data_IF_208277628460
#
_entry.id   IF_208277628460
#
_cell.length_a   1.000
_cell.length_b   1.000
_cell.length_c   1.000
_cell.angle_alpha   90.00
_cell.angle_beta   90.00
_cell.angle_gamma   90.00
#
_symmetry.space_group_name_H-M   'P 1'
#
loop_
_entity.id
_entity.type
_entity.pdbx_description
1 polymer ?
#
# COMPACT_ATOMS: atom_id res chain seq x y z
N UNK A 1 -70.43 14.28 6.30
CA UNK A 1 -69.41 12.98 5.46
C UNK A 1 -69.06 13.56 4.04
N UNK A 2 -67.72 14.54 3.73
CA UNK A 2 -66.84 14.49 2.60
C UNK A 2 -65.37 14.94 2.76
N UNK A 3 -64.37 14.19 3.44
CA UNK A 3 -62.98 14.47 3.25
C UNK A 3 -62.48 12.99 2.81
N UNK A 4 -63.63 12.09 2.44
CA UNK A 4 -62.50 10.35 1.85
C UNK A 4 -62.63 10.60 0.26
N UNK A 5 -63.36 11.67 -0.44
CA UNK A 5 -62.75 11.57 -1.89
C UNK A 5 -61.05 12.25 -1.40
N UNK A 6 -61.06 13.41 -1.03
CA UNK A 6 -59.36 13.42 -1.53
C UNK A 6 -58.74 12.62 -0.49
N UNK A 7 -58.89 11.66 0.66
CA UNK A 7 -57.67 10.90 0.86
C UNK A 7 -57.44 9.48 -0.11
N UNK A 8 -58.79 9.00 -0.42
CA UNK A 8 -59.23 8.21 -2.05
C UNK A 8 -57.88 8.78 -2.57
N UNK A 9 -57.95 9.68 -3.53
CA UNK A 9 -57.17 10.60 -4.62
C UNK A 9 -55.50 10.76 -4.30
N UNK A 10 -55.01 11.06 -2.82
CA UNK A 10 -54.24 10.79 -2.03
C UNK A 10 -53.21 9.29 -2.10
N UNK A 11 -54.76 8.56 -1.75
CA UNK A 11 -53.53 7.05 -1.63
C UNK A 11 -53.79 6.38 -3.14
N UNK A 12 -54.33 6.87 -4.16
CA UNK A 12 -54.14 6.64 -5.32
C UNK A 12 -53.31 7.26 -5.63
N UNK A 13 -52.81 8.63 -5.45
CA UNK A 13 -51.71 9.19 -5.92
C UNK A 13 -50.32 8.09 -5.31
N UNK A 14 -50.39 8.12 -3.86
CA UNK A 14 -49.26 7.38 -3.23
C UNK A 14 -48.96 5.85 -3.87
N UNK A 15 -50.03 5.11 -3.99
CA UNK A 15 -49.97 3.86 -4.87
C UNK A 15 -49.15 3.59 -6.22
N UNK A 16 -49.61 4.43 -7.13
CA UNK A 16 -48.89 5.25 -8.44
C UNK A 16 -47.54 5.49 -8.07
N UNK A 17 -47.59 6.58 -7.72
CA UNK A 17 -46.10 6.79 -7.26
C UNK A 17 -45.25 5.90 -6.69
N UNK A 18 -45.50 5.31 -5.97
CA UNK A 18 -44.98 3.85 -5.39
C UNK A 18 -45.26 2.42 -6.79
N UNK A 19 -45.73 2.39 -6.94
CA UNK A 19 -45.70 1.60 -8.71
C UNK A 19 -44.39 1.68 -9.16
N UNK A 20 -44.58 3.24 -9.42
CA UNK A 20 -43.59 3.88 -10.46
C UNK A 20 -42.67 3.67 -10.39
N UNK A 21 -41.95 4.18 -8.42
CA UNK A 21 -40.91 4.42 -8.26
C UNK A 21 -40.24 2.82 -8.15
N UNK A 22 -40.88 1.50 -7.93
CA UNK A 22 -39.98 0.21 -7.93
C UNK A 22 -40.02 -0.11 -9.73
N UNK A 23 -40.55 0.04 -10.36
CA UNK A 23 -40.72 -0.69 -11.67
C UNK A 23 -39.34 -0.74 -12.17
N UNK A 24 -37.98 0.92 -11.96
CA UNK A 24 -36.51 0.60 -12.41
C UNK A 24 -35.76 -0.66 -11.25
N UNK A 25 -36.74 -1.75 -10.49
CA UNK A 25 -36.15 -2.83 -9.62
C UNK A 25 -36.34 -3.78 -11.26
N UNK A 26 -37.35 -4.10 -11.83
CA UNK A 26 -37.84 -4.96 -12.41
C UNK A 26 -36.82 -4.36 -13.92
N UNK A 27 -35.40 -4.76 -14.22
CA UNK A 27 -34.90 -4.19 -15.51
C UNK A 27 -35.36 -4.48 -16.84
N UNK A 28 -35.93 -6.04 -16.94
CA UNK A 28 -37.31 -6.02 -18.27
C UNK A 28 -38.24 -5.01 -18.30
N UNK A 29 -38.93 -4.85 -17.61
CA UNK A 29 -39.74 -3.78 -17.39
C UNK A 29 -39.19 -2.65 -17.81
N UNK A 30 -38.42 -2.22 -17.29
CA UNK A 30 -37.39 -0.74 -17.19
C UNK A 30 -36.91 -0.54 -18.66
N UNK A 31 -36.41 -1.66 -19.58
CA UNK A 31 -36.07 -1.40 -20.68
C UNK A 31 -37.54 -1.03 -21.94
N UNK A 32 -38.07 -2.15 -21.64
CA UNK A 32 -39.86 -1.60 -22.64
C UNK A 32 -40.52 -0.51 -22.16
N UNK A 33 -39.66 0.29 -21.17
CA UNK A 33 -40.41 1.78 -20.59
C UNK A 33 -40.36 2.79 -21.90
N UNK A 34 -41.11 3.84 -22.91
CA UNK A 34 -40.36 4.92 -23.41
C UNK A 34 -39.59 5.55 -22.81
N UNK A 35 -38.75 6.80 -23.47
CA UNK A 35 -37.37 6.82 -23.16
C UNK A 35 -37.73 8.20 -22.42
N UNK A 36 -38.91 8.97 -22.58
CA UNK A 36 -39.03 10.21 -21.68
C UNK A 36 -39.61 9.71 -20.41
N UNK A 37 -39.89 8.71 -20.28
CA UNK A 37 -39.83 7.68 -18.63
C UNK A 37 -39.11 7.22 -17.95
N UNK A 38 -37.83 6.97 -18.69
CA UNK A 38 -37.17 6.30 -18.02
C UNK A 38 -36.03 7.97 -17.59
N UNK A 39 -36.00 8.73 -18.34
CA UNK A 39 -35.48 9.83 -17.99
C UNK A 39 -35.68 10.54 -17.13
N UNK A 40 -37.16 10.25 -16.53
CA UNK A 40 -37.49 10.79 -15.30
C UNK A 40 -37.66 10.54 -14.10
N UNK A 41 -37.58 8.72 -13.81
CA UNK A 41 -37.09 7.83 -13.23
C UNK A 41 -36.20 7.64 -12.86
N UNK A 42 -35.75 7.20 -11.23
CA UNK A 42 -34.16 6.68 -11.42
C UNK A 42 -33.52 5.44 -12.00
N UNK A 43 -32.81 5.36 -12.73
CA UNK A 43 -32.41 4.42 -13.26
C UNK A 43 -31.58 3.27 -12.52
N UNK A 44 -31.45 3.62 -10.99
CA UNK A 44 -30.79 2.51 -10.75
C UNK A 44 -32.28 1.63 -9.83
N UNK A 45 -32.12 0.64 -9.29
CA UNK A 45 -33.20 -0.43 -9.11
C UNK A 45 -32.54 -0.44 -7.57
N UNK A 46 -33.15 -1.37 -6.63
CA UNK A 46 -33.00 -2.10 -5.19
C UNK A 46 -31.61 -2.36 -5.54
N UNK A 47 -30.38 -2.30 -4.64
CA UNK A 47 -29.46 -2.55 -4.87
C UNK A 47 -29.28 -4.08 -4.00
N UNK A 48 -28.78 -5.18 -4.76
CA UNK A 48 -28.85 -6.80 -4.02
C UNK A 48 -27.68 -6.71 -3.25
N UNK A 49 -27.61 -7.34 -1.77
CA UNK A 49 -26.68 -7.52 -1.30
C UNK A 49 -25.89 -8.64 -1.24
N UNK A 50 -24.61 -8.67 -0.80
CA UNK A 50 -23.68 -9.81 -0.94
C UNK A 50 -24.80 -11.10 -1.44
N UNK A 51 -25.57 -11.49 -0.16
CA UNK A 51 -26.01 -12.77 -0.28
C UNK A 51 -27.03 -12.56 -1.45
N UNK A 52 -27.58 -12.12 -1.92
CA UNK A 52 -28.85 -12.05 -2.95
C UNK A 52 -28.01 -11.68 -4.25
N UNK A 53 -26.60 -11.04 -4.58
CA UNK A 53 -25.98 -11.00 -5.63
C UNK A 53 -24.90 -11.78 -6.10
N UNK A 54 -24.41 -12.55 -4.94
CA UNK A 54 -23.55 -13.28 -4.72
C UNK A 54 -22.06 -12.40 -4.81
N UNK A 55 -20.91 -12.65 -4.58
CA UNK A 55 -19.52 -12.01 -4.91
C UNK A 55 -18.64 -12.49 -3.40
N UNK A 56 -17.52 -11.72 -3.16
CA UNK A 56 -16.90 -12.26 -2.14
C UNK A 56 -16.89 -11.58 -0.68
N UNK A 57 -17.05 -12.34 0.24
CA UNK A 57 -16.64 -11.66 1.83
C UNK A 57 -15.05 -11.95 2.48
N UNK A 58 -14.19 -11.03 2.65
CA UNK A 58 -12.72 -10.93 3.17
C UNK A 58 -12.49 -10.48 4.58
N UNK A 59 -11.92 -11.02 5.37
CA UNK A 59 -11.50 -9.98 6.23
C UNK A 59 -9.76 -10.31 6.20
N UNK A 60 -9.80 -9.30 6.48
CA UNK A 60 -7.83 -9.01 6.21
C UNK A 60 -7.39 -8.79 7.53
N UNK A 61 -5.78 -9.35 7.74
CA UNK A 61 -5.52 -8.80 8.96
C UNK A 61 -4.18 -7.36 8.26
N UNK A 62 -4.40 -6.85 9.17
CA UNK A 62 -2.67 -5.66 8.75
C UNK A 62 -1.60 -5.75 9.53
N UNK A 63 -0.25 -6.03 8.87
CA UNK A 63 0.53 -6.42 9.36
C UNK A 63 1.74 -5.03 9.76
N UNK A 64 0.54 -4.90 10.78
CA UNK A 64 1.27 -3.69 11.89
C UNK A 64 2.17 -3.58 12.83
N UNK A 65 2.66 -4.66 12.72
CA UNK A 65 4.87 -4.80 13.40
C UNK A 65 5.41 -4.30 12.70
N UNK A 66 4.78 -4.58 11.14
CA UNK A 66 6.38 -4.56 9.75
C UNK A 66 5.99 -2.89 9.47
N UNK A 67 5.13 -2.32 9.81
CA UNK A 67 5.01 -0.98 9.70
C UNK A 67 5.91 -0.12 10.45
N UNK A 68 5.71 -0.36 11.78
CA UNK A 68 6.49 -0.50 12.68
C UNK A 68 7.85 -0.62 13.08
N UNK A 69 8.56 -1.55 12.37
CA UNK A 69 9.70 -1.90 11.98
C UNK A 69 10.44 -1.17 10.64
N UNK A 70 9.37 -0.60 9.79
CA UNK A 70 9.65 0.18 8.46
C UNK A 70 10.06 1.37 9.08
N UNK A 71 9.28 2.26 9.84
CA UNK A 71 9.53 3.51 10.35
C UNK A 71 10.48 3.42 11.43
N UNK A 72 11.21 2.66 12.38
CA UNK A 72 12.48 2.40 12.92
C UNK A 72 13.57 2.52 12.11
N UNK A 73 13.28 1.72 10.77
CA UNK A 73 14.55 0.71 9.94
C UNK A 73 15.00 2.91 9.44
N UNK A 74 13.88 3.65 9.08
CA UNK A 74 13.84 5.10 8.27
C UNK A 74 14.39 6.01 9.41
N UNK A 75 13.54 5.72 10.64
CA UNK A 75 14.50 6.53 11.93
C UNK A 75 16.01 6.33 12.15
N UNK A 76 16.54 4.96 11.89
CA UNK A 76 17.71 4.57 12.19
C UNK A 76 18.77 5.40 10.90
N UNK A 77 17.96 5.08 9.49
CA UNK A 77 19.08 5.63 8.52
C UNK A 77 19.14 7.25 8.74
N UNK A 78 18.08 8.18 9.15
CA UNK A 78 18.08 9.25 9.40
C UNK A 78 18.98 9.86 10.63
N UNK A 79 19.07 9.04 11.42
CA UNK A 79 19.95 9.42 12.50
C UNK A 79 22.01 8.79 12.07
N UNK A 80 22.30 8.03 11.30
CA UNK A 80 22.60 8.09 10.83
C UNK A 80 23.66 9.27 9.73
N UNK A 81 22.62 9.15 8.75
CA UNK A 81 23.46 10.88 8.33
C UNK A 81 22.78 11.97 9.61
N UNK A 82 22.39 11.93 10.39
CA UNK A 82 22.95 13.29 11.26
C UNK A 82 24.00 12.95 12.03
N UNK A 83 24.59 11.71 12.22
CA UNK A 83 25.49 11.37 12.81
C UNK A 83 26.89 11.60 12.43
N UNK A 84 26.63 11.12 11.13
CA UNK A 84 27.62 11.40 10.08
C UNK A 84 27.66 12.77 9.63
N UNK A 85 27.20 13.83 9.43
CA UNK A 85 27.10 15.09 9.49
C UNK A 85 27.77 16.18 10.54
N UNK A 86 26.79 15.65 11.67
CA UNK A 86 28.43 15.70 13.06
C UNK A 86 29.63 15.89 13.35
N UNK A 87 29.79 14.50 12.36
CA UNK A 87 31.00 13.49 12.60
C UNK A 87 31.47 13.15 13.75
N UNK A 88 30.20 12.58 14.48
CA UNK A 88 30.25 11.62 15.47
C UNK A 88 30.75 10.11 15.40
N UNK A 89 31.78 9.77 16.26
CA UNK A 89 32.65 8.66 15.91
C UNK A 89 31.21 7.43 16.46
N UNK A 90 30.80 7.17 15.48
CA UNK A 90 30.12 5.56 16.28
C UNK A 90 30.57 4.42 15.59
N UNK A 91 30.44 3.12 15.69
CA UNK A 91 31.05 2.10 15.28
C UNK A 91 29.09 1.16 14.39
N UNK A 92 28.45 1.06 15.16
CA UNK A 92 27.19 1.06 14.27
C UNK A 92 25.75 1.99 14.91
N UNK A 93 25.14 1.73 14.32
CA UNK A 93 23.74 1.69 14.47
C UNK A 93 22.53 0.96 13.65
N UNK A 94 21.84 -0.27 14.74
CA UNK A 94 21.18 -0.93 13.74
C UNK A 94 20.08 -0.90 14.73
N UNK A 95 19.09 -1.71 14.07
CA UNK A 95 17.57 -2.16 14.67
C UNK A 95 18.08 -3.35 15.46
N UNK A 96 17.68 -4.28 16.67
CA UNK A 96 17.77 -4.97 17.39
C UNK A 96 16.94 -5.53 17.86
N UNK A 97 14.83 -5.17 17.70
CA UNK A 97 14.31 -5.59 17.82
C UNK A 97 13.00 -4.50 16.77
N UNK A 98 11.43 -5.18 16.82
CA UNK A 98 10.51 -4.59 16.01
C UNK A 98 10.79 -2.78 16.52
N UNK A 99 10.66 -2.79 17.48
CA UNK A 99 10.45 -1.16 18.02
C UNK A 99 12.33 -0.26 18.82
N UNK A 100 12.95 -1.43 18.38
CA UNK A 100 14.44 -0.79 19.33
C UNK A 100 15.38 -0.49 18.19
N UNK A 101 16.07 0.29 18.65
CA UNK A 101 17.66 1.01 18.23
C UNK A 101 18.55 0.55 19.06
N UNK A 102 19.45 0.05 18.54
CA UNK A 102 21.08 0.04 19.26
C UNK A 102 21.47 1.08 18.43
N UNK A 103 22.88 2.10 19.31
CA UNK A 103 23.72 2.53 18.89
C UNK A 103 24.96 1.84 20.12
N UNK A 104 25.98 1.97 19.09
CA UNK A 104 27.13 1.46 19.25
C UNK A 104 27.95 2.87 19.42
N UNK A 105 28.60 3.06 20.02
CA UNK A 105 29.93 4.38 19.78
C UNK A 105 31.20 4.18 20.00
N UNK A 106 32.21 4.57 19.12
CA UNK A 106 33.60 4.36 19.65
C UNK A 106 34.38 4.18 21.32
N UNK A 107 33.68 6.00 21.50
CA UNK A 107 34.06 5.77 23.33
C UNK A 107 33.27 6.55 24.24
N UNK A 108 32.90 6.98 25.30
CA UNK A 108 31.86 7.30 26.06
C UNK A 108 31.58 8.66 25.95
N UNK A 109 32.82 9.68 25.60
CA UNK A 109 32.27 10.96 24.84
C UNK A 109 31.58 10.74 23.68
N UNK A 110 31.38 10.12 22.79
CA UNK A 110 30.80 10.11 21.66
C UNK A 110 29.82 9.82 22.12
N UNK A 111 29.55 8.32 22.62
CA UNK A 111 28.19 8.26 23.75
C UNK A 111 27.33 9.38 24.36
N UNK A 112 28.03 10.20 24.71
CA UNK A 112 27.37 11.34 25.75
C UNK A 112 26.69 12.07 24.76
N UNK A 113 27.14 12.39 23.13
CA UNK A 113 27.39 13.17 22.49
C UNK A 113 25.97 12.98 21.44
N UNK A 114 26.16 11.58 21.20
CA UNK A 114 24.77 10.88 20.62
C UNK A 114 23.63 10.95 21.29
N UNK A 115 23.84 10.77 22.64
CA UNK A 115 22.81 10.75 24.10
C UNK A 115 21.86 12.02 23.31
N UNK A 116 22.45 12.97 23.67
CA UNK A 116 21.99 14.38 23.42
C UNK A 116 21.59 14.86 22.02
N UNK A 117 22.14 13.82 21.25
CA UNK A 117 21.21 14.09 19.73
C UNK A 117 20.41 13.44 19.84
N UNK A 118 19.96 11.88 20.23
CA UNK A 118 19.12 11.14 19.98
C UNK A 118 17.95 11.96 20.95
N UNK A 119 18.24 12.76 22.00
CA UNK A 119 17.46 13.14 23.44
C UNK A 119 16.18 14.39 22.65
N UNK A 120 16.87 14.65 21.41
CA UNK A 120 16.22 15.60 20.19
C UNK A 120 15.10 14.70 19.52
N UNK A 121 15.28 13.70 19.07
CA UNK A 121 14.03 12.93 18.83
C UNK A 121 12.90 12.58 20.58
N UNK A 122 11.72 13.22 19.88
CA UNK A 122 10.84 12.94 20.92
C UNK A 122 9.88 12.00 20.76
N UNK A 123 10.45 11.05 19.97
CA UNK A 123 9.94 10.28 19.75
C UNK A 123 10.42 8.42 19.97
N UNK A 124 12.05 8.44 20.72
CA UNK A 124 12.52 7.51 21.24
C UNK A 124 12.95 7.87 22.53
N UNK A 125 12.95 6.76 23.47
CA UNK A 125 12.92 6.93 24.79
C UNK A 125 14.19 5.71 25.19
N UNK A 126 15.23 6.58 26.04
CA UNK A 126 16.54 5.28 26.06
C UNK A 126 16.13 4.35 27.58
N UNK A 127 15.84 3.26 27.01
CA UNK A 127 15.73 2.18 28.03
C UNK A 127 16.69 1.21 28.85
N UNK A 128 17.92 1.24 28.06
CA UNK A 128 18.99 1.37 29.14
C UNK A 128 20.48 1.38 28.39
N UNK A 129 21.47 1.22 29.11
CA UNK A 129 22.96 1.09 28.58
C UNK A 129 23.07 -0.06 28.91
N UNK A 130 23.89 -0.90 27.52
CA UNK A 130 23.46 -2.55 27.37
C UNK A 130 25.01 -3.33 28.74
N UNK A 131 25.26 -2.71 29.90
CA UNK A 131 26.27 -3.06 30.81
C UNK A 131 27.17 -2.08 30.35
N UNK A 132 27.47 -1.53 29.12
CA UNK A 132 28.57 -1.31 28.72
C UNK A 132 28.80 0.41 28.46
N UNK A 133 29.88 1.37 28.57
CA UNK A 133 29.34 2.76 28.46
C UNK A 133 29.59 3.50 27.02
N UNK A 134 29.68 2.55 26.15
CA UNK A 134 29.75 2.82 24.47
C UNK A 134 28.42 2.12 23.88
N UNK A 135 27.42 1.39 24.45
CA UNK A 135 26.27 0.84 23.56
C UNK A 135 24.79 1.69 24.76
N UNK A 136 24.03 1.75 23.84
CA UNK A 136 22.73 2.55 24.23
C UNK A 136 21.56 2.16 23.29
N UNK A 137 20.35 1.60 24.04
CA UNK A 137 19.89 1.18 23.42
C UNK A 137 18.53 1.81 23.74
N UNK A 138 17.48 2.69 22.76
CA UNK A 138 16.27 3.09 22.59
C UNK A 138 15.32 2.66 21.80
N UNK A 139 14.28 2.87 22.50
CA UNK A 139 12.95 2.36 22.39
C UNK A 139 11.78 3.00 21.77
N UNK A 140 10.84 2.70 20.88
CA UNK A 140 9.74 3.87 20.13
C UNK A 140 9.18 4.01 21.51
N UNK A 141 8.62 5.14 21.63
CA UNK A 141 7.62 5.46 22.68
C UNK A 141 6.20 4.81 22.65
N UNK A 142 5.66 4.00 23.53
CA UNK A 142 4.20 3.25 23.32
C UNK A 142 2.84 4.27 22.64
N UNK A 143 2.85 5.57 22.59
CA UNK A 143 2.23 6.29 22.13
C UNK A 143 2.34 6.59 20.58
N UNK A 144 3.28 6.18 20.01
CA UNK A 144 4.22 6.29 18.77
C UNK A 144 3.88 5.68 18.11
N UNK A 145 4.68 4.30 18.71
CA UNK A 145 3.71 2.67 18.38
C UNK A 145 2.57 2.79 17.89
N UNK A 146 1.37 2.95 18.89
CA UNK A 146 0.24 3.01 18.68
C UNK A 146 -0.03 3.62 17.27
N UNK A 147 0.81 5.04 17.23
CA UNK A 147 0.36 6.40 16.28
C UNK A 147 0.72 5.44 14.79
N UNK A 148 1.61 4.77 14.66
CA UNK A 148 2.25 4.09 13.60
C UNK A 148 1.12 2.65 13.24
N UNK A 149 1.08 2.00 13.92
CA UNK A 149 -0.31 0.80 13.94
C UNK A 149 -1.07 1.02 13.69
N UNK A 150 -2.22 2.25 13.88
CA UNK A 150 -3.28 3.02 13.96
C UNK A 150 -3.44 3.53 12.34
N UNK A 151 -2.03 4.36 11.89
CA UNK A 151 -2.02 4.76 10.60
C UNK A 151 -1.59 3.81 9.72
N UNK A 152 -1.28 2.63 9.75
CA UNK A 152 -0.44 1.56 8.75
C UNK A 152 -2.30 1.09 8.76
N UNK A 153 -3.49 0.80 9.21
CA UNK A 153 -4.16 0.37 8.93
C UNK A 153 -5.29 1.26 8.25
N UNK A 154 -5.01 2.62 8.94
CA UNK A 154 -5.91 3.47 7.60
C UNK A 154 -5.55 3.76 6.53
N UNK A 155 -4.12 3.73 6.06
CA UNK A 155 -3.44 3.22 5.26
C UNK A 155 -3.95 2.16 4.05
N UNK A 156 -4.22 1.27 4.86
CA UNK A 156 -4.46 0.41 3.63
C UNK A 156 -6.02 0.05 3.47
N UNK A 157 -6.76 0.44 4.60
CA UNK A 157 -8.13 1.15 4.05
C UNK A 157 -8.47 1.73 3.02
N UNK A 158 -7.11 3.02 2.81
CA UNK A 158 -7.54 3.76 1.76
C UNK A 158 -7.17 2.63 0.50
N UNK A 159 -5.45 2.02 0.87
CA UNK A 159 -5.04 1.37 -0.56
C UNK A 159 -6.32 0.47 -1.07
N UNK A 160 -7.12 -0.36 -0.20
CA UNK A 160 -7.84 -1.32 -0.73
C UNK A 160 -9.24 -0.72 -1.47
N UNK A 161 -9.74 0.27 -0.99
CA UNK A 161 -10.70 1.04 -1.19
C UNK A 161 -10.43 1.24 -3.17
N UNK A 162 -9.25 2.15 -3.12
CA UNK A 162 -8.53 2.80 -4.53
C UNK A 162 -8.34 1.52 -5.67
N UNK A 163 -7.79 0.26 -5.18
CA UNK A 163 -7.54 -0.79 -5.79
C UNK A 163 -8.79 -1.57 -6.30
N UNK A 164 -9.63 -1.27 -5.32
CA UNK A 164 -11.31 -2.16 -5.85
C UNK A 164 -12.19 -1.38 -6.59
N UNK A 165 -12.13 0.19 -6.60
CA UNK A 165 -12.47 1.20 -7.91
C UNK A 165 -12.36 0.34 -8.70
N UNK A 166 -11.08 0.37 -9.26
CA UNK A 166 -10.70 -0.39 -10.65
C UNK A 166 -11.74 -2.00 -10.95
N UNK A 167 -12.46 -2.11 -10.33
CA UNK A 167 -13.07 -3.92 -10.76
C UNK A 167 -14.75 -3.26 -11.14
N UNK A 168 -14.63 -1.88 -10.82
CA UNK A 168 -16.17 -1.41 -11.22
C UNK A 168 -17.84 -2.07 -10.65
N UNK A 169 -17.14 -2.46 -9.69
CA UNK A 169 -18.35 -2.97 -8.78
C UNK A 169 -18.66 -1.36 -7.90
N UNK A 170 -20.75 -1.60 -7.75
CA UNK A 170 -21.01 -0.13 -8.04
C UNK A 170 -21.33 -0.22 -6.09
N UNK A 171 -20.97 -1.14 -5.43
CA UNK A 171 -20.92 -0.30 -3.94
C UNK A 171 -19.92 -1.35 -2.81
N UNK A 172 -18.50 -1.52 -3.04
CA UNK A 172 -17.73 -2.03 -1.99
C UNK A 172 -18.08 -1.83 -0.88
N UNK A 173 -17.98 -2.11 0.11
CA UNK A 173 -18.08 -2.06 1.59
C UNK A 173 -16.45 -2.81 2.12
N UNK A 174 -15.86 -1.70 2.57
CA UNK A 174 -14.44 -1.45 2.73
C UNK A 174 -14.60 -0.51 4.38
N UNK A 175 -14.29 -1.65 5.66
CA UNK A 175 -14.51 -1.38 6.99
C UNK A 175 -13.23 -2.04 7.37
N UNK A 176 -13.25 -1.16 8.63
CA UNK A 176 -12.01 -1.60 9.61
C UNK A 176 -12.81 -2.66 10.63
N UNK A 177 -12.57 -3.40 11.40
CA UNK A 177 -13.61 -4.55 12.12
C UNK A 177 -12.13 -5.06 13.00
N UNK A 178 -12.63 -4.68 14.49
CA UNK A 178 -11.79 -4.35 16.15
C UNK A 178 -10.93 -4.25 15.44
N UNK A 179 -9.59 -4.18 16.58
CA UNK A 179 -8.34 -3.35 16.71
C UNK A 179 -7.64 -3.50 15.06
N UNK A 180 -7.33 -4.53 13.87
CA UNK A 180 -6.17 -4.48 13.73
C UNK A 180 -6.86 -5.65 11.98
N UNK A 181 -8.18 -5.67 11.71
CA UNK A 181 -8.63 -6.12 10.47
C UNK A 181 -9.51 -5.28 9.82
N UNK A 182 -9.52 -5.66 8.56
CA UNK A 182 -9.98 -5.14 8.05
C UNK A 182 -11.04 -6.10 7.02
N UNK A 183 -12.40 -5.48 6.51
CA UNK A 183 -13.47 -6.49 6.39
C UNK A 183 -13.82 -5.52 4.65
N UNK A 184 -13.62 -6.85 3.99
CA UNK A 184 -14.47 -6.22 2.24
C UNK A 184 -15.48 -7.42 2.07
N UNK A 185 -16.33 -6.32 1.47
CA UNK A 185 -16.76 -6.96 0.66
C UNK A 185 -17.38 -6.32 -0.65
N UNK A 186 -17.34 -7.10 -1.72
CA UNK A 186 -17.56 -7.02 -3.03
C UNK A 186 -18.63 -7.58 -3.89
N UNK A 187 -20.00 -7.39 -3.55
CA UNK A 187 -21.02 -7.49 -4.47
C UNK A 187 -21.22 -7.56 -5.82
N UNK A 188 -21.34 -9.01 -6.38
CA UNK A 188 -21.38 -9.00 -8.28
C UNK A 188 -20.06 -8.89 -8.74
N UNK A 189 -19.26 -9.16 -7.87
CA UNK A 189 -17.55 -9.54 -8.66
C UNK A 189 -17.71 -10.36 -9.78
N UNK A 190 -17.04 -10.07 -10.71
CA UNK A 190 -17.10 -11.01 -11.80
C UNK A 190 -15.86 -12.54 -11.23
N UNK A 191 -15.00 -11.67 -10.71
CA UNK A 191 -13.83 -12.93 -10.71
C UNK A 191 -13.65 -12.61 -9.00
N UNK A 192 -13.75 -13.37 -8.22
CA UNK A 192 -13.69 -13.52 -6.64
C UNK A 192 -11.61 -13.71 -6.91
N UNK A 193 -11.03 -14.41 -7.38
CA UNK A 193 -9.69 -14.79 -7.44
C UNK A 193 -8.98 -13.20 -7.44
N UNK A 194 -9.32 -12.87 -8.77
CA UNK A 194 -8.51 -11.85 -9.40
C UNK A 194 -8.45 -10.50 -8.07
N UNK A 195 -9.84 -10.80 -7.58
CA UNK A 195 -9.80 -9.44 -6.54
C UNK A 195 -9.74 -9.58 -5.59
N UNK A 196 -8.85 -10.87 -4.84
CA UNK A 196 -8.34 -11.15 -3.91
C UNK A 196 -6.44 -11.40 -4.35
N UNK A 197 -6.39 -11.48 -4.92
CA UNK A 197 -4.94 -11.39 -5.50
C UNK A 197 -4.57 -10.11 -5.59
N UNK A 198 -5.29 -9.29 -6.21
CA UNK A 198 -5.16 -7.59 -6.13
C UNK A 198 -4.85 -6.92 -4.94
N UNK A 199 -5.71 -7.44 -3.82
CA UNK A 199 -5.79 -6.88 -2.92
C UNK A 199 -5.14 -7.25 -1.81
N UNK A 200 -4.33 -8.58 -2.12
CA UNK A 200 -3.27 -9.03 -1.07
C UNK A 200 -1.73 -8.83 -1.40
N UNK A 201 -1.64 -8.19 -3.02
CA UNK A 201 -0.10 -7.86 -3.49
C UNK A 201 -0.03 -6.58 -2.56
N UNK A 202 1.27 -6.98 -2.10
CA UNK A 202 1.89 -5.79 -1.46
C UNK A 202 2.54 -4.78 -2.71
N UNK A 203 2.05 -3.65 -2.76
CA UNK A 203 2.81 -2.77 -4.05
C UNK A 203 3.55 -1.99 -3.36
N UNK A 204 4.72 -2.39 -2.56
CA UNK A 204 5.79 -1.71 -2.48
C UNK A 204 6.77 -0.86 -3.27
N UNK A 205 7.30 0.03 -3.31
CA UNK A 205 7.36 0.69 -4.66
C UNK A 205 8.41 1.75 -4.04
N UNK A 206 9.61 1.22 -4.51
CA UNK A 206 11.08 1.93 -4.31
C UNK A 206 11.60 2.46 -5.15
N UNK A 207 12.46 3.73 -4.84
CA UNK A 207 13.36 4.38 -5.90
C UNK A 207 14.57 4.33 -5.19
N UNK A 208 15.52 3.35 -6.18
CA UNK A 208 16.86 3.04 -5.83
C UNK A 208 17.84 3.62 -6.73
N UNK A 209 19.00 3.94 -7.11
CA UNK A 209 19.93 4.62 -7.27
C UNK A 209 20.58 3.28 -8.20
N UNK A 210 20.95 3.77 -9.36
CA UNK A 210 21.52 2.26 -10.40
C UNK A 210 22.82 2.85 -10.19
N UNK A 211 23.84 1.83 -9.67
CA UNK A 211 25.65 1.87 -9.65
C UNK A 211 25.82 1.61 -10.75
N UNK A 212 26.48 3.03 -11.41
CA UNK A 212 27.49 2.72 -12.98
C UNK A 212 28.98 2.22 -12.64
N UNK A 213 29.40 2.68 -11.37
CA UNK A 213 30.52 2.92 -10.96
C UNK A 213 30.83 1.31 -11.34
N UNK A 214 30.06 0.15 -10.82
CA UNK A 214 30.28 -1.51 -10.72
C UNK A 214 30.35 -1.60 -12.02
N UNK A 215 31.21 -2.17 -12.75
CA UNK A 215 31.65 -2.83 -13.96
C UNK A 215 31.09 -4.22 -13.69
N UNK A 216 30.29 -4.77 -13.40
CA UNK A 216 30.13 -6.68 -13.12
C UNK A 216 29.40 -7.49 -14.63
N UNK A 217 30.11 -8.18 -15.54
CA UNK A 217 29.90 -8.22 -16.51
C UNK A 217 28.81 -9.29 -16.73
N UNK A 218 27.57 -8.68 -16.27
CA UNK A 218 26.27 -8.97 -15.91
C UNK A 218 25.26 -9.73 -17.20
N UNK A 219 24.94 -10.64 -17.21
CA UNK A 219 24.27 -10.96 -18.74
C UNK A 219 23.26 -10.31 -19.28
N UNK A 220 23.39 -9.96 -20.38
CA UNK A 220 22.13 -8.76 -20.64
C UNK A 220 20.84 -9.17 -20.65
N UNK A 221 20.55 -10.55 -20.78
CA UNK A 221 19.05 -11.23 -20.50
C UNK A 221 18.94 -12.22 -19.52
N UNK A 222 18.42 -12.90 -19.24
CA UNK A 222 18.07 -14.32 -18.32
C UNK A 222 16.48 -14.79 -18.41
N UNK A 223 16.50 -15.76 -18.49
CA UNK A 223 14.90 -16.43 -18.39
C UNK A 223 14.74 -16.44 -16.68
N UNK A 224 13.52 -16.07 -16.00
CA UNK A 224 12.88 -15.97 -14.94
C UNK A 224 13.32 -17.10 -14.01
N UNK A 225 14.05 -18.46 -14.30
CA UNK A 225 13.89 -19.44 -13.77
C UNK A 225 15.69 -19.20 -13.30
N UNK A 226 16.72 -18.92 -13.94
CA UNK A 226 17.62 -17.97 -13.25
C UNK A 226 18.25 -17.27 -13.23
N UNK A 227 17.34 -16.37 -11.91
CA UNK A 227 18.03 -15.15 -11.57
C UNK A 227 18.62 -15.54 -10.15
N UNK A 228 18.18 -16.89 -9.58
CA UNK A 228 18.79 -17.59 -8.31
C UNK A 228 20.16 -17.72 -8.50
N UNK A 229 20.58 -18.19 -9.86
CA UNK A 229 22.23 -18.45 -10.36
C UNK A 229 22.65 -17.52 -10.77
N UNK A 230 22.46 -16.42 -10.58
CA UNK A 230 22.92 -14.86 -11.50
C UNK A 230 23.38 -14.43 -10.07
N UNK A 231 22.21 -14.53 -8.93
CA UNK A 231 22.59 -13.57 -7.81
C UNK A 231 23.43 -14.60 -6.93
N UNK A 232 23.49 -15.80 -7.12
CA UNK A 232 24.66 -16.53 -5.97
C UNK A 232 25.90 -16.10 -7.15
N UNK A 233 26.14 -16.03 -8.33
CA UNK A 233 27.53 -16.21 -8.84
C UNK A 233 28.26 -14.53 -8.86
N UNK A 234 27.27 -13.96 -8.25
CA UNK A 234 27.58 -12.33 -8.51
C UNK A 234 27.49 -12.18 -7.04
N UNK A 235 26.95 -12.47 -5.91
CA UNK A 235 27.24 -12.50 -4.73
C UNK A 235 28.63 -11.75 -3.82
N UNK A 236 29.54 -12.29 -4.43
CA UNK A 236 30.89 -12.45 -3.53
C UNK A 236 31.22 -11.07 -3.96
N UNK A 237 31.04 -10.48 -5.20
CA UNK A 237 31.73 -9.62 -5.74
C UNK A 237 31.07 -8.05 -5.65
N UNK A 238 29.64 -8.40 -5.01
CA UNK A 238 28.93 -7.26 -4.61
C UNK A 238 29.37 -6.32 -3.44
N UNK A 239 29.58 -5.07 -3.37
CA UNK A 239 30.28 -4.60 -2.36
C UNK A 239 28.62 -4.33 -0.96
N UNK A 240 28.95 -4.52 0.19
CA UNK A 240 27.94 -4.61 1.36
C UNK A 240 26.56 -3.50 0.86
N UNK A 241 26.86 -2.06 0.36
CA UNK A 241 26.17 -1.43 0.43
C UNK A 241 25.25 -2.07 -1.47
N UNK A 242 25.48 -3.04 -1.92
CA UNK A 242 25.03 -2.61 -3.32
C UNK A 242 24.48 -4.18 -3.40
N UNK A 243 23.47 -4.11 -4.28
CA UNK A 243 22.57 -5.42 -4.84
C UNK A 243 21.96 -5.72 -6.28
N UNK A 244 21.94 -6.76 -6.42
CA UNK A 244 21.14 -7.06 -7.97
C UNK A 244 19.68 -6.70 -7.57
N UNK A 245 19.16 -5.96 -9.00
CA UNK A 245 17.52 -6.31 -9.01
C UNK A 245 17.28 -6.41 -10.36
N UNK A 246 15.81 -6.95 -10.49
CA UNK A 246 15.77 -7.44 -12.22
C UNK A 246 14.93 -6.62 -12.65
N UNK A 247 14.71 -6.36 -13.75
CA UNK A 247 13.57 -5.83 -14.95
C UNK A 247 13.12 -7.02 -15.54
N UNK A 248 11.27 -6.59 -15.41
CA UNK A 248 11.00 -7.50 -16.25
C UNK A 248 10.54 -7.30 -17.43
N UNK A 249 11.18 -7.89 -18.27
CA UNK A 249 10.85 -7.66 -20.17
C UNK A 249 10.26 -8.37 -20.65
N UNK A 250 9.09 -8.30 -21.17
CA UNK A 250 8.25 -8.92 -21.78
C UNK A 250 8.28 -9.08 -23.81
N UNK A 251 8.82 -9.87 -24.27
CA UNK A 251 8.89 -9.68 -25.40
C UNK A 251 7.21 -9.68 -26.01
N UNK A 252 7.42 -8.70 -27.04
CA UNK A 252 5.67 -8.13 -27.74
C UNK A 252 5.35 -9.36 -28.43
N UNK A 253 6.35 -9.72 -29.32
CA UNK A 253 6.24 -11.32 -30.33
C UNK A 253 6.08 -12.21 -30.16
N UNK A 254 6.90 -12.95 -29.14
CA UNK A 254 6.34 -14.47 -28.81
C UNK A 254 5.98 -14.10 -27.18
N UNK A 255 5.60 -13.16 -26.55
CA UNK A 255 5.21 -13.51 -24.95
C UNK A 255 6.45 -13.84 -24.32
N UNK A 256 7.69 -13.77 -24.48
CA UNK A 256 8.38 -14.70 -23.88
C UNK A 256 8.79 -13.91 -22.41
N UNK A 257 8.89 -14.07 -20.99
CA UNK A 257 9.19 -12.59 -20.31
C UNK A 257 11.15 -13.19 -19.61
N UNK A 258 11.43 -12.01 -19.84
CA UNK A 258 13.01 -11.87 -19.37
C UNK A 258 13.03 -11.05 -18.35
N UNK A 259 14.66 -11.18 -17.96
CA UNK A 259 14.58 -10.60 -16.95
C UNK A 259 16.23 -9.84 -16.84
N UNK A 260 16.20 -8.20 -16.71
CA UNK A 260 17.57 -8.26 -16.90
C UNK A 260 18.05 -7.35 -15.68
N UNK A 261 19.33 -8.01 -15.60
CA UNK A 261 19.68 -7.44 -13.64
C UNK A 261 20.56 -6.16 -13.99
N UNK A 262 20.37 -5.38 -12.80
CA UNK A 262 20.83 -4.18 -12.88
C UNK A 262 21.42 -4.19 -11.57
N UNK A 263 22.97 -3.93 -11.12
CA UNK A 263 22.98 -3.23 -9.80
C UNK A 263 22.76 -1.76 -8.98
N UNK A 264 22.07 -1.99 -8.01
CA UNK A 264 21.48 -0.99 -7.73
C UNK A 264 21.69 -0.92 -5.63
N UNK A 265 21.86 0.17 -5.42
CA UNK A 265 21.76 0.80 -4.40
C UNK A 265 21.35 0.17 -3.26
N UNK A 266 21.66 -0.45 -2.10
CA UNK A 266 20.63 -1.35 -0.91
C UNK A 266 19.68 0.12 0.00
N UNK A 267 20.65 1.66 -0.31
CA UNK A 267 19.81 2.19 0.31
C UNK A 267 18.16 2.58 -0.77
N UNK A 268 17.05 2.90 0.18
CA UNK A 268 16.78 3.49 -0.51
C UNK A 268 15.97 4.85 -0.28
N UNK A 269 16.48 5.82 -0.89
CA UNK A 269 16.28 7.48 -1.28
C UNK A 269 15.13 7.85 -1.24
N UNK A 270 13.85 7.10 -1.82
CA UNK A 270 12.09 7.41 -2.12
C UNK A 270 11.66 6.34 -2.14
N UNK A 271 9.70 6.17 -1.27
CA UNK A 271 9.19 5.39 -1.61
C UNK A 271 7.92 5.89 -2.44
N UNK A 272 7.16 4.73 -2.33
CA UNK A 272 5.96 4.92 -2.85
C UNK A 272 4.88 6.16 -1.78
N UNK A 273 4.86 5.90 -0.68
CA UNK A 273 4.71 6.70 0.15
C UNK A 273 4.25 8.72 0.26
N UNK A 274 5.39 8.55 -0.55
CA UNK A 274 5.30 10.47 -1.17
C UNK A 274 4.77 10.84 -2.34
N UNK A 275 3.86 9.87 -2.86
CA UNK A 275 3.52 9.86 -4.14
C UNK A 275 1.95 10.22 -4.07
N UNK A 276 1.41 11.71 -4.58
CA UNK A 276 0.02 11.95 -4.55
C UNK A 276 -0.59 11.55 -5.49
N UNK A 277 0.26 10.82 -6.84
CA UNK A 277 -1.10 10.63 -7.78
C UNK A 277 -0.46 9.43 -8.77
N UNK A 278 -1.16 8.76 -9.30
CA UNK A 278 -0.71 7.48 -9.95
C UNK A 278 -1.23 7.37 -10.65
N UNK A 279 -1.08 7.41 -12.26
CA UNK A 279 -2.34 7.34 -13.95
C UNK A 279 -1.84 6.58 -14.71
N UNK A 280 -2.73 5.72 -15.54
CA UNK A 280 -2.44 5.28 -16.91
C UNK A 280 -2.20 6.38 -18.33
N UNK A 281 -1.11 6.94 -18.71
CA UNK A 281 -1.46 7.98 -19.49
C UNK A 281 -0.60 7.21 -20.94
N UNK A 282 -0.90 7.95 -22.15
CA UNK A 282 -0.96 7.12 -23.32
C UNK A 282 0.24 8.17 -24.26
N UNK A 283 1.73 7.48 -24.26
CA UNK A 283 2.58 8.42 -25.12
C UNK A 283 2.30 9.16 -26.24
N UNK A 284 3.59 10.05 -26.81
CA UNK A 284 3.06 10.59 -28.86
C UNK A 284 2.64 9.16 -29.22
N UNK A 285 3.45 8.58 -28.98
CA UNK A 285 3.86 7.24 -29.84
C UNK A 285 2.56 5.69 -29.34
N UNK A 286 1.66 6.33 -28.87
CA UNK A 286 0.23 5.35 -28.57
C UNK A 286 0.84 4.35 -27.53
N UNK A 287 1.92 4.55 -27.09
CA UNK A 287 2.47 3.72 -25.91
C UNK A 287 1.99 3.80 -24.54
N UNK A 288 1.41 2.98 -23.23
CA UNK A 288 0.99 3.37 -22.48
C UNK A 288 2.05 3.36 -21.43
N UNK A 289 1.97 4.29 -20.64
CA UNK A 289 2.97 4.70 -19.51
C UNK A 289 2.05 4.71 -18.14
N UNK A 290 3.04 4.80 -16.87
CA UNK A 290 2.51 5.05 -15.61
C UNK A 290 3.21 6.79 -15.32
N UNK A 291 1.96 7.44 -15.34
CA UNK A 291 2.50 8.95 -14.92
C UNK A 291 2.19 9.05 -13.34
N UNK A 292 3.37 9.47 -12.91
CA UNK A 292 3.61 9.36 -11.73
C UNK A 292 3.34 11.05 -11.08
N UNK A 293 3.14 11.66 -9.96
CA UNK A 293 2.77 12.74 -9.53
C UNK A 293 3.44 12.61 -7.76
N UNK A 294 4.72 13.16 -7.31
CA UNK A 294 5.19 13.87 -5.92
C UNK A 294 4.43 14.91 -5.66
#
# INVERSE_FOLDING_TARGET
MKKVGGRLWLLTLVIVASVVSFLPSYQPAYHAMPNWLRELLPNKGITLGLDLQGGIHMVLEVDEDRAVEIAVDRSVTALQDLIAEKGLAIESTKRTAHDQITILAKDADANTAVKKLVDNFPIFVERDSAGSATTTIWELHEAETKRIKDSAINQALETIRNRIDQFGVTEPIVQRQGLKQIVVQLPGVKDPKRAKDLIKETALLEFKMLDEDIRLDLPARVMKDKEAEVLQEFASKLPEEDQILFERVVDKDTGVEFRMPYVVKKRVMLTGDVLSDARVAIGQFNDPYVSITF
#
